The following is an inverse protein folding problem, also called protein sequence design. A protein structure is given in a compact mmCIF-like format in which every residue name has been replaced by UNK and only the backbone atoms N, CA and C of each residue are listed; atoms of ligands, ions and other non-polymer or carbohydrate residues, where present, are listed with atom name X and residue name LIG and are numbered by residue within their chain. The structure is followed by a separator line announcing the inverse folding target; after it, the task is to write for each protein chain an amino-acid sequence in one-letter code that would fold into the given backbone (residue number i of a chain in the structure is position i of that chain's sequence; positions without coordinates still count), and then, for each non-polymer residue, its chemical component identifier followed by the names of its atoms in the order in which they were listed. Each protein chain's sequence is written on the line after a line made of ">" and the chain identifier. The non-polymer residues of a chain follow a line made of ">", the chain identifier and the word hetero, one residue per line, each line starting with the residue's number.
data_IF_014618499195
#
_entry.id   IF_014618499195
#
_cell.length_a   1.000
_cell.length_b   1.000
_cell.length_c   1.000
_cell.angle_alpha   90.00
_cell.angle_beta   90.00
_cell.angle_gamma   90.00
#
_symmetry.space_group_name_H-M   'P 1'
#
loop_
_entity.id
_entity.type
_entity.pdbx_description
1 polymer ?
#
# COMPACT_ATOMS: atom_id res chain seq x y z
N UNK A 1 8.78 -56.69 55.30
CA UNK A 1 8.17 -55.79 55.46
C UNK A 1 9.20 -55.10 54.74
N UNK A 2 9.58 -55.63 53.27
CA UNK A 2 9.09 -55.86 51.74
C UNK A 2 9.23 -54.04 51.24
N UNK A 3 10.05 -54.23 50.68
CA UNK A 3 11.27 -52.90 49.70
C UNK A 3 10.30 -52.38 48.55
N UNK A 4 9.56 -52.22 48.63
CA UNK A 4 8.65 -52.02 47.18
C UNK A 4 7.64 -51.06 47.34
N UNK A 5 7.37 -50.21 48.34
CA UNK A 5 6.86 -49.09 48.43
C UNK A 5 7.49 -47.58 48.59
N UNK A 6 8.66 -47.55 48.57
CA UNK A 6 10.05 -46.37 48.56
C UNK A 6 10.27 -46.15 46.88
N UNK A 7 9.61 -47.36 45.88
CA UNK A 7 10.62 -46.85 44.46
C UNK A 7 9.76 -46.08 43.64
N UNK A 8 8.09 -45.93 43.92
CA UNK A 8 7.43 -44.98 42.74
C UNK A 8 7.06 -43.17 43.11
N UNK A 9 7.94 -42.94 44.06
CA UNK A 9 7.90 -41.77 44.10
C UNK A 9 9.31 -40.98 43.51
N UNK A 10 10.12 -41.73 43.17
CA UNK A 10 11.15 -40.77 43.18
C UNK A 10 11.59 -40.58 41.32
N UNK A 11 10.64 -41.05 40.74
CA UNK A 11 10.96 -41.17 39.00
C UNK A 11 9.80 -39.89 38.70
N UNK A 12 8.65 -39.51 39.35
CA UNK A 12 7.64 -37.79 39.15
C UNK A 12 8.76 -36.77 38.88
N UNK A 13 9.79 -36.80 39.15
CA UNK A 13 10.08 -34.99 39.21
C UNK A 13 11.68 -34.92 38.25
N UNK A 14 12.02 -35.74 36.89
CA UNK A 14 13.08 -35.22 36.46
C UNK A 14 12.85 -34.58 35.08
N UNK A 15 11.65 -33.99 35.09
CA UNK A 15 11.36 -33.42 33.65
C UNK A 15 10.69 -32.28 33.85
N UNK A 16 11.74 -31.44 34.94
CA UNK A 16 11.60 -29.99 34.84
C UNK A 16 12.03 -29.20 35.51
N UNK A 17 13.36 -28.98 35.35
CA UNK A 17 14.52 -28.40 36.06
C UNK A 17 15.90 -28.75 34.91
N UNK A 18 16.27 -28.87 33.91
CA UNK A 18 16.99 -29.15 32.80
C UNK A 18 17.54 -28.18 32.16
N UNK A 19 17.07 -26.61 32.65
CA UNK A 19 17.81 -25.67 31.61
C UNK A 19 18.26 -24.78 32.45
N UNK A 20 18.88 -25.25 33.80
CA UNK A 20 19.87 -23.83 34.70
C UNK A 20 20.60 -24.57 35.46
N UNK A 21 21.78 -25.62 34.78
CA UNK A 21 22.78 -26.15 35.43
C UNK A 21 23.74 -26.12 34.42
N UNK A 22 23.93 -26.37 33.23
CA UNK A 22 25.67 -27.27 32.41
C UNK A 22 25.98 -26.10 31.30
N UNK A 23 25.95 -25.10 31.47
CA UNK A 23 26.82 -24.42 30.78
C UNK A 23 27.75 -23.35 31.76
N UNK A 24 28.28 -23.98 32.39
CA UNK A 24 29.86 -23.30 32.70
C UNK A 24 30.95 -23.77 32.48
N UNK A 25 31.28 -23.52 30.98
CA UNK A 25 32.93 -23.55 30.36
C UNK A 25 32.93 -23.43 28.95
N UNK A 26 32.01 -22.36 28.70
CA UNK A 26 32.36 -21.68 27.38
C UNK A 26 32.33 -20.23 27.42
N UNK A 27 33.62 -19.53 27.38
CA UNK A 27 34.07 -18.26 27.40
C UNK A 27 32.96 -17.84 26.43
N UNK A 28 31.69 -17.81 26.18
CA UNK A 28 31.04 -16.99 25.29
C UNK A 28 31.63 -15.37 25.40
N UNK A 29 31.62 -14.68 25.03
CA UNK A 29 32.25 -13.87 25.26
C UNK A 29 31.76 -12.47 25.95
N UNK A 30 32.10 -11.70 27.14
CA UNK A 30 31.47 -10.96 27.91
C UNK A 30 30.72 -9.74 26.78
N UNK A 31 29.21 -10.54 26.29
CA UNK A 31 28.46 -10.00 25.64
C UNK A 31 28.56 -8.56 26.10
N UNK A 32 28.72 -7.31 25.60
CA UNK A 32 28.94 -6.02 25.55
C UNK A 32 27.51 -5.26 25.57
N UNK A 33 26.94 -6.17 25.93
CA UNK A 33 25.11 -5.81 26.33
C UNK A 33 24.96 -4.06 26.45
N UNK A 34 25.77 -3.62 26.31
CA UNK A 34 25.26 -1.69 26.31
C UNK A 34 24.41 -0.99 25.15
N UNK A 35 23.60 -2.25 24.55
CA UNK A 35 22.59 -1.72 23.56
C UNK A 35 21.75 -1.53 24.81
N UNK A 36 21.05 -0.93 25.33
CA UNK A 36 20.45 -0.24 26.28
C UNK A 36 19.24 0.28 25.25
N UNK A 37 17.91 -0.23 25.28
CA UNK A 37 16.92 0.09 24.15
C UNK A 37 16.33 0.86 25.17
N UNK A 38 16.05 2.70 24.92
CA UNK A 38 14.90 3.36 25.70
C UNK A 38 13.87 2.58 25.99
N UNK A 39 13.40 2.53 27.49
CA UNK A 39 12.09 1.49 27.46
C UNK A 39 10.83 3.03 27.55
N UNK A 40 9.98 3.18 27.21
CA UNK A 40 8.94 3.87 27.44
C UNK A 40 7.48 3.44 27.91
N UNK A 41 7.33 4.50 28.84
CA UNK A 41 5.85 4.50 29.64
C UNK A 41 4.94 4.75 28.16
N UNK A 42 4.17 4.18 28.02
CA UNK A 42 3.21 5.09 27.85
C UNK A 42 1.53 4.75 28.32
N UNK A 43 1.30 6.28 28.67
CA UNK A 43 0.11 6.11 29.66
C UNK A 43 -1.35 5.05 28.93
N UNK A 44 -1.63 4.69 27.87
CA UNK A 44 -2.50 3.42 27.71
C UNK A 44 -2.50 2.72 28.67
N UNK A 45 -3.91 2.14 29.24
CA UNK A 45 -3.70 1.14 30.27
C UNK A 45 -4.44 -0.09 29.07
N UNK A 46 -4.86 0.51 28.03
CA UNK A 46 -5.41 -0.72 26.99
C UNK A 46 -4.98 -1.13 25.82
N UNK A 47 -4.88 -2.08 25.26
CA UNK A 47 -4.54 -2.55 23.51
C UNK A 47 -5.62 -2.55 22.86
N UNK A 48 -5.68 -1.26 22.52
CA UNK A 48 -6.78 -1.24 21.44
C UNK A 48 -6.93 -0.38 19.80
N UNK A 49 -7.99 -0.69 19.09
CA UNK A 49 -8.01 0.63 18.05
C UNK A 49 -8.41 1.85 18.58
N UNK A 50 -6.93 2.68 18.61
CA UNK A 50 -6.87 4.20 18.81
C UNK A 50 -7.42 4.55 17.32
N UNK A 51 -8.30 5.45 17.10
CA UNK A 51 -8.62 6.64 15.72
C UNK A 51 -7.63 7.86 16.62
N UNK A 52 -6.64 8.22 15.90
CA UNK A 52 -5.85 9.52 15.81
C UNK A 52 -6.66 10.97 15.78
N UNK A 53 -7.20 10.95 15.12
CA UNK A 53 -8.52 11.80 14.59
C UNK A 53 -7.73 12.62 13.88
N UNK A 54 -7.27 12.57 13.08
CA UNK A 54 -5.80 13.74 12.96
C UNK A 54 -6.44 14.84 12.06
N UNK A 55 -5.28 15.84 11.29
CA UNK A 55 -5.69 17.17 10.68
C UNK A 55 -5.28 16.28 9.51
N UNK A 56 -5.66 15.69 8.52
CA UNK A 56 -5.02 15.34 6.89
C UNK A 56 -4.52 16.39 6.13
N UNK A 57 -5.22 17.92 6.00
CA UNK A 57 -5.07 18.77 5.20
C UNK A 57 -4.32 19.74 5.53
N UNK A 58 -4.58 20.14 6.71
CA UNK A 58 -3.66 21.75 6.96
C UNK A 58 -2.24 21.79 6.60
N UNK A 59 -1.44 20.53 6.39
CA UNK A 59 -0.21 20.20 6.55
C UNK A 59 0.51 20.32 4.64
N UNK A 60 -0.28 19.48 4.25
CA UNK A 60 -0.26 19.51 2.55
C UNK A 60 -0.91 21.08 1.66
N UNK A 61 -1.96 21.87 3.10
CA UNK A 61 -2.04 23.25 2.08
C UNK A 61 -1.21 23.72 1.99
N UNK A 62 -0.09 24.01 3.71
CA UNK A 62 1.20 24.73 3.62
C UNK A 62 1.97 24.37 2.54
N UNK A 63 2.32 23.02 2.25
CA UNK A 63 3.29 22.60 1.41
C UNK A 63 3.15 23.10 0.15
N UNK A 64 2.07 22.94 -0.17
CA UNK A 64 1.77 23.49 -1.75
C UNK A 64 1.69 25.27 -1.70
N UNK A 65 1.41 26.02 -0.55
CA UNK A 65 1.68 27.28 -0.68
C UNK A 65 2.85 27.22 -0.53
N UNK A 66 3.90 27.21 0.20
CA UNK A 66 4.48 27.95 1.00
C UNK A 66 5.89 27.11 0.24
N UNK A 67 5.78 26.02 -0.11
CA UNK A 67 7.13 25.29 -0.39
C UNK A 67 6.81 25.18 -2.14
N UNK A 68 5.97 25.28 -2.82
CA UNK A 68 5.76 25.28 -4.34
C UNK A 68 5.83 26.34 -4.83
N UNK A 69 6.69 26.72 -6.36
CA UNK A 69 6.93 27.58 -6.90
C UNK A 69 5.39 27.54 -7.85
N UNK A 70 4.89 28.35 -8.81
CA UNK A 70 4.41 28.44 -9.68
C UNK A 70 4.77 27.73 -10.71
N UNK A 71 5.68 27.01 -11.15
CA UNK A 71 6.30 26.24 -12.16
C UNK A 71 5.61 24.67 -11.46
N UNK A 72 6.66 24.54 -10.75
CA UNK A 72 6.08 22.93 -9.75
C UNK A 72 4.92 22.86 -9.75
N UNK A 73 3.71 24.06 -9.18
CA UNK A 73 2.59 23.80 -8.99
C UNK A 73 1.80 23.61 -10.30
N UNK A 74 2.25 23.66 -11.23
CA UNK A 74 1.84 24.10 -12.77
C UNK A 74 2.01 21.89 -13.19
N UNK A 75 3.49 21.76 -12.95
CA UNK A 75 3.44 20.14 -13.37
C UNK A 75 2.76 19.18 -12.00
N UNK A 76 2.94 19.79 -10.96
CA UNK A 76 1.97 18.88 -10.37
C UNK A 76 0.52 18.64 -10.48
N UNK A 77 0.03 19.88 -10.66
CA UNK A 77 -1.77 19.69 -11.06
C UNK A 77 -2.03 19.21 -12.52
N UNK A 78 -1.06 19.19 -13.90
CA UNK A 78 -0.83 18.61 -14.69
C UNK A 78 -0.98 16.97 -14.71
N UNK A 79 0.26 16.17 -13.53
CA UNK A 79 0.84 15.14 -13.46
C UNK A 79 -0.33 14.33 -12.67
N UNK A 80 -1.52 15.22 -11.65
CA UNK A 80 -2.35 14.69 -11.43
C UNK A 80 -3.86 14.32 -11.97
N UNK A 81 -3.54 15.65 -12.83
CA UNK A 81 -4.82 15.09 -14.02
C UNK A 81 -4.71 14.13 -15.22
N UNK A 82 -3.73 13.57 -15.30
CA UNK A 82 -3.21 13.03 -16.20
C UNK A 82 -3.36 11.49 -15.72
N UNK A 83 -2.68 11.71 -14.46
CA UNK A 83 -3.70 10.02 -13.99
C UNK A 83 -5.14 10.48 -13.29
N UNK A 84 -5.60 10.92 -13.11
CA UNK A 84 -7.02 11.24 -12.66
C UNK A 84 -7.83 11.17 -13.81
N UNK A 85 -7.76 11.62 -15.29
CA UNK A 85 -8.41 11.22 -16.53
C UNK A 85 -9.06 9.93 -16.84
N UNK A 86 -8.10 9.53 -16.20
CA UNK A 86 -8.02 7.70 -17.11
C UNK A 86 -9.06 7.01 -15.68
N UNK A 87 -9.80 8.05 -14.01
CA UNK A 87 -10.28 7.02 -13.20
C UNK A 87 -11.63 7.35 -13.49
N UNK A 88 -12.80 6.31 -13.33
CA UNK A 88 -14.32 6.59 -12.81
C UNK A 88 -14.43 8.12 -12.44
N UNK A 89 -15.91 8.90 -12.59
CA UNK A 89 -16.34 9.85 -12.73
C UNK A 89 -16.46 10.16 -10.92
N UNK A 90 -16.56 9.07 -10.22
CA UNK A 90 -17.19 9.38 -8.69
C UNK A 90 -15.70 9.19 -7.68
N UNK A 91 -14.34 8.56 -8.42
CA UNK A 91 -13.12 8.82 -8.10
C UNK A 91 -12.45 10.21 -8.13
N UNK A 92 -12.99 10.82 -8.85
CA UNK A 92 -12.47 11.77 -9.59
C UNK A 92 -13.22 12.88 -8.45
N UNK A 93 -14.03 13.30 -8.88
CA UNK A 93 -15.13 14.30 -7.40
C UNK A 93 -14.64 13.77 -6.12
N UNK A 94 -14.34 12.82 -5.67
CA UNK A 94 -13.86 12.85 -4.53
C UNK A 94 -12.55 13.00 -3.65
N UNK A 95 -11.63 12.83 -5.39
CA UNK A 95 -10.06 13.05 -5.39
C UNK A 95 -10.35 14.57 -5.11
N UNK A 96 -10.47 15.45 -6.08
CA UNK A 96 -10.83 16.91 -6.01
C UNK A 96 -11.27 17.02 -4.88
N UNK A 97 -12.64 17.13 -4.41
CA UNK A 97 -12.96 17.16 -2.85
C UNK A 97 -11.60 17.28 -1.80
N UNK A 98 -11.03 15.98 -2.06
CA UNK A 98 -9.67 16.34 -1.16
C UNK A 98 -8.88 17.12 -0.94
N UNK A 99 -9.01 17.51 -2.53
CA UNK A 99 -7.49 18.39 -3.45
C UNK A 99 -7.99 19.53 -2.84
N UNK A 100 -9.06 19.93 -2.37
CA UNK A 100 -10.02 21.53 -2.07
C UNK A 100 -10.39 21.51 -0.71
N UNK A 101 -10.05 20.94 -0.35
CA UNK A 101 -10.16 20.98 1.24
C UNK A 101 -8.32 21.30 1.87
N UNK A 102 -7.54 20.80 0.92
CA UNK A 102 -6.23 20.89 1.27
C UNK A 102 -6.20 22.38 0.69
N UNK A 103 -6.29 23.14 -0.15
CA UNK A 103 -6.52 24.47 -0.56
C UNK A 103 -7.72 24.45 -1.65
N UNK A 104 -7.98 25.58 -1.74
CA UNK A 104 -9.26 25.62 -2.89
C UNK A 104 -8.69 25.92 -4.34
N UNK A 105 -7.35 26.79 -4.35
CA UNK A 105 -6.82 26.88 -5.98
C UNK A 105 -6.26 25.74 -6.28
N UNK A 106 -5.98 24.77 -5.24
CA UNK A 106 -5.22 23.41 -5.65
C UNK A 106 -6.13 22.90 -6.37
N UNK A 107 -7.39 22.22 -5.89
CA UNK A 107 -8.40 21.47 -6.33
C UNK A 107 -9.37 22.57 -7.69
N UNK A 108 -9.22 23.15 -7.51
CA UNK A 108 -9.64 24.07 -8.87
C UNK A 108 -8.92 23.82 -9.76
N UNK A 109 -7.34 24.26 -9.90
CA UNK A 109 -6.56 23.94 -11.04
C UNK A 109 -6.61 22.03 -11.36
N UNK A 110 -6.89 21.35 -10.71
CA UNK A 110 -6.91 19.61 -10.90
C UNK A 110 -8.00 19.79 -11.89
N UNK A 111 -9.20 20.66 -10.91
CA UNK A 111 -11.05 20.16 -12.11
C UNK A 111 -10.64 20.21 -12.96
N UNK A 112 -10.29 21.77 -13.52
CA UNK A 112 -9.76 22.64 -14.83
C UNK A 112 -9.03 21.53 -15.80
N UNK A 113 -7.58 21.07 -15.03
CA UNK A 113 -7.12 20.20 -16.02
C UNK A 113 -7.77 19.10 -16.37
N UNK A 114 -8.23 18.33 -15.46
CA UNK A 114 -9.24 17.29 -15.84
C UNK A 114 -10.03 17.17 -16.82
N UNK A 115 -11.21 18.53 -16.61
CA UNK A 115 -12.20 18.49 -17.56
C UNK A 115 -11.38 18.94 -19.11
N UNK A 116 -9.93 19.13 -19.29
CA UNK A 116 -9.79 20.00 -20.75
C UNK A 116 -9.17 18.72 -21.10
N UNK A 117 -8.50 17.61 -20.01
CA UNK A 117 -8.27 16.57 -21.08
C UNK A 117 -9.22 15.54 -21.21
N UNK A 118 -10.63 15.70 -20.37
CA UNK A 118 -11.95 14.67 -20.77
C UNK A 118 -11.77 15.41 -21.98
N UNK A 119 -12.34 16.14 -22.35
CA UNK A 119 -12.08 16.81 -23.43
C UNK A 119 -11.68 16.63 -25.45
N UNK A 120 -10.40 16.75 -24.61
CA UNK A 120 -9.65 16.31 -25.34
C UNK A 120 -9.50 14.55 -26.03
N UNK A 121 -10.09 13.65 -25.06
CA UNK A 121 -10.24 12.62 -25.02
C UNK A 121 -11.19 11.91 -26.11
N UNK A 122 -12.58 12.66 -25.52
CA UNK A 122 -13.81 12.78 -26.53
C UNK A 122 -13.63 13.26 -27.83
N UNK A 123 -12.52 14.33 -27.88
CA UNK A 123 -12.22 14.63 -29.59
C UNK A 123 -11.42 13.66 -30.12
N UNK A 124 -10.51 13.05 -29.65
CA UNK A 124 -9.59 11.61 -30.06
C UNK A 124 -10.19 10.76 -30.25
N UNK A 125 -11.29 10.01 -29.93
CA UNK A 125 -12.21 9.24 -29.57
C UNK A 125 -12.90 9.12 -31.00
N UNK A 126 -13.36 9.69 -31.65
CA UNK A 126 -13.93 9.82 -33.27
C UNK A 126 -12.92 8.95 -33.89
N UNK A 127 -12.93 7.68 -34.03
CA UNK A 127 -11.98 7.31 -34.96
C UNK A 127 -12.84 7.60 -36.43
N UNK A 128 -11.39 8.35 -37.27
CA UNK A 128 -12.17 8.07 -38.88
C UNK A 128 -12.52 7.00 -39.42
N UNK A 129 -14.06 7.34 -39.81
CA UNK A 129 -14.50 6.29 -40.21
C UNK A 129 -13.91 5.21 -41.25
N UNK A 130 -13.55 4.39 -41.13
CA UNK A 130 -12.50 3.20 -42.16
C UNK A 130 -13.29 3.41 -43.43
N UNK A 131 -12.15 3.71 -44.37
CA UNK A 131 -12.41 4.03 -45.61
C UNK A 131 -11.94 2.86 -46.67
N UNK A 132 -11.88 1.54 -46.83
CA UNK A 132 -13.62 0.67 -46.75
C UNK A 132 -13.82 0.33 -45.73
N UNK A 133 -15.19 -0.15 -45.20
CA UNK A 133 -15.57 -0.61 -43.51
C UNK A 133 -14.51 -1.64 -43.66
N UNK A 134 -13.96 -2.11 -42.77
CA UNK A 134 -13.76 -3.50 -42.59
C UNK A 134 -14.39 -4.44 -42.86
N UNK A 135 -14.58 -5.87 -43.34
CA UNK A 135 -15.32 -6.81 -43.67
C UNK A 135 -15.61 -7.39 -42.55
N UNK A 136 -16.54 -8.61 -41.84
CA UNK A 136 -16.35 -9.19 -40.73
C UNK A 136 -15.33 -10.39 -40.97
N UNK A 137 -14.90 -10.95 -40.10
CA UNK A 137 -13.82 -11.94 -40.26
C UNK A 137 -15.21 -13.43 -40.55
N UNK A 138 -14.58 -14.05 -41.42
CA UNK A 138 -15.55 -15.40 -41.39
C UNK A 138 -14.05 -16.43 -41.70
N UNK A 139 -14.34 -17.33 -40.79
CA UNK A 139 -13.27 -18.18 -40.30
C UNK A 139 -13.21 -18.95 -41.90
N UNK A 140 -11.83 -19.24 -42.40
CA UNK A 140 -11.89 -19.96 -43.68
C UNK A 140 -11.87 -21.64 -43.01
N UNK A 141 -13.18 -22.51 -43.78
CA UNK A 141 -13.50 -24.03 -43.69
C UNK A 141 -12.34 -24.51 -43.46
N UNK A 142 -11.29 -25.44 -43.01
CA UNK A 142 -10.40 -26.31 -42.46
C UNK A 142 -10.04 -27.10 -44.02
N UNK A 143 -9.41 -26.40 -44.73
CA UNK A 143 -8.62 -27.25 -46.28
C UNK A 143 -7.35 -28.63 -45.96
N UNK A 144 -7.69 -29.22 -46.63
CA UNK A 144 -7.18 -30.42 -46.76
C UNK A 144 -5.40 -30.00 -46.94
N UNK A 145 -5.32 -28.77 -47.13
CA UNK A 145 -3.62 -29.13 -47.34
C UNK A 145 -2.91 -28.27 -46.26
N UNK A 146 -3.40 -28.07 -45.02
CA UNK A 146 -2.97 -27.78 -43.69
C UNK A 146 -2.52 -29.23 -42.80
N UNK A 147 -1.30 -29.08 -42.89
CA UNK A 147 -0.74 -30.25 -41.57
C UNK A 147 -1.63 -30.14 -40.77
N UNK A 148 -2.01 -31.14 -40.19
CA UNK A 148 -2.36 -31.92 -39.22
C UNK A 148 -1.83 -31.05 -37.88
N UNK A 149 -2.44 -30.70 -37.16
CA UNK A 149 -2.68 -29.54 -35.67
C UNK A 149 -1.90 -30.56 -34.67
N UNK A 150 -0.54 -30.59 -34.64
CA UNK A 150 0.26 -31.35 -33.20
C UNK A 150 -0.46 -31.43 -31.99
#
# INVERSE_FOLDING_TARGET
>A
MSFFALFCIYQGMCCYNKFRRHVQALQCGRARTTLRYYAYRADHSLVDKYSTRDDNYSQVGDFYRKMLDTAARERLTSNLARSLVNAPKPMQTRAIANFTKCDPHYGRRVQEKVAALTQQKKRTASPAKLNPPRKSFVAAPPSDHMAPRL
#
